data_IF_981753098396
#
_entry.id   IF_981753098396
#
_cell.length_a   1.000
_cell.length_b   1.000
_cell.length_c   1.000
_cell.angle_alpha   90.00
_cell.angle_beta   90.00
_cell.angle_gamma   90.00
#
_symmetry.space_group_name_H-M   'P 1'
#
loop_
_entity.id
_entity.type
_entity.pdbx_description
1 polymer ?
#
# COMPACT_ATOMS: atom_id res chain seq x y z
N UNK A 1 12.12 38.46 -1.00
CA UNK A 1 10.81 37.86 -0.16
C UNK A 1 11.16 36.11 -0.26
N UNK A 2 11.79 35.82 0.95
CA UNK A 2 12.64 34.83 1.12
C UNK A 2 12.18 33.01 0.08
N UNK A 3 12.70 32.40 -0.15
CA UNK A 3 12.91 31.19 -0.86
C UNK A 3 12.42 30.19 0.56
N UNK A 4 11.56 29.39 1.22
CA UNK A 4 11.61 28.56 1.77
C UNK A 4 12.38 27.52 1.14
N UNK A 5 13.61 26.98 1.73
CA UNK A 5 14.43 26.05 1.75
C UNK A 5 13.71 24.66 1.41
N UNK A 6 13.20 24.26 0.62
CA UNK A 6 12.60 23.05 0.64
C UNK A 6 13.63 21.59 1.06
N UNK A 7 13.22 21.54 2.64
CA UNK A 7 14.46 20.57 2.81
C UNK A 7 14.24 18.86 1.88
N UNK A 8 15.46 18.32 1.16
CA UNK A 8 15.41 16.68 0.63
C UNK A 8 14.76 16.21 1.30
N UNK A 9 13.11 15.75 0.84
CA UNK A 9 12.26 14.97 1.68
C UNK A 9 12.99 13.75 1.90
N UNK A 10 13.10 13.44 3.18
CA UNK A 10 13.13 12.32 3.32
C UNK A 10 12.94 11.05 3.00
N UNK A 11 13.45 10.26 1.74
CA UNK A 11 13.23 9.42 1.19
C UNK A 11 13.17 7.78 2.76
N UNK A 12 11.91 7.20 2.29
CA UNK A 12 11.55 6.39 3.27
C UNK A 12 11.73 4.93 2.48
N UNK A 13 12.02 4.10 3.18
CA UNK A 13 12.76 2.58 2.72
C UNK A 13 11.18 1.78 3.02
N UNK A 14 10.98 0.96 2.10
CA UNK A 14 10.02 -0.05 2.89
C UNK A 14 10.53 -0.61 3.66
N UNK A 15 11.68 -1.00 4.35
CA UNK A 15 11.68 -1.93 5.86
C UNK A 15 11.46 -0.63 6.92
N UNK A 16 11.70 0.49 6.73
CA UNK A 16 11.15 1.23 7.70
C UNK A 16 9.49 1.93 8.10
N UNK A 17 8.59 1.79 6.65
CA UNK A 17 7.21 1.39 6.46
C UNK A 17 6.77 0.53 6.87
N UNK A 18 7.61 -0.90 6.83
CA UNK A 18 7.09 -1.85 7.18
C UNK A 18 7.26 -1.94 8.97
N UNK A 19 7.99 -1.21 9.89
CA UNK A 19 8.11 -0.94 11.16
C UNK A 19 7.31 0.53 11.47
N UNK A 20 6.55 0.48 10.86
CA UNK A 20 5.70 2.07 11.60
C UNK A 20 4.83 1.42 11.91
N UNK A 21 4.21 2.30 13.16
CA UNK A 21 2.93 1.38 14.05
C UNK A 21 1.33 1.33 12.83
N UNK A 22 1.08 -0.16 13.15
CA UNK A 22 -0.43 -0.19 12.31
C UNK A 22 -1.45 1.03 13.51
N UNK A 23 -1.39 2.50 12.90
CA UNK A 23 -2.38 3.06 13.76
C UNK A 23 -4.08 3.34 12.82
N UNK A 24 -3.97 2.49 11.43
CA UNK A 24 -5.08 2.09 10.96
C UNK A 24 -5.24 3.36 9.73
N UNK A 25 -3.63 3.86 9.51
CA UNK A 25 -3.37 4.83 8.61
C UNK A 25 -2.88 4.29 7.45
N UNK A 26 -3.80 4.05 6.36
CA UNK A 26 -2.80 3.42 5.14
C UNK A 26 -1.43 4.46 4.46
N UNK A 27 -0.73 3.78 4.28
CA UNK A 27 0.80 4.29 3.46
C UNK A 27 1.21 3.57 2.54
N UNK A 28 1.73 4.05 1.96
CA UNK A 28 2.20 3.67 0.67
C UNK A 28 3.58 4.51 0.42
N UNK A 29 4.65 3.77 -0.21
CA UNK A 29 5.91 4.43 -1.27
C UNK A 29 5.26 4.93 -2.54
N UNK A 30 6.24 5.91 -2.72
CA UNK A 30 6.13 6.55 -4.52
C UNK A 30 7.70 7.18 -4.35
N UNK A 31 8.48 6.45 -5.59
CA UNK A 31 9.78 6.66 -5.18
C UNK A 31 10.39 7.03 -4.06
N UNK A 32 10.62 7.08 -2.57
CA UNK A 32 11.05 6.83 -1.38
C UNK A 32 9.94 7.91 -0.76
N UNK A 33 8.34 8.10 -1.69
CA UNK A 33 8.17 9.42 -0.81
C UNK A 33 7.10 8.95 -0.07
N UNK A 34 7.21 8.87 1.25
CA UNK A 34 5.96 8.49 1.67
C UNK A 34 4.39 9.14 2.13
N UNK A 35 3.33 8.45 1.23
CA UNK A 35 2.22 8.70 0.74
C UNK A 35 1.18 8.17 1.93
N UNK A 36 0.35 9.13 2.79
CA UNK A 36 -0.75 8.72 3.53
C UNK A 36 -2.22 8.83 3.01
N UNK A 37 -2.84 7.99 3.51
CA UNK A 37 -4.40 8.11 2.54
C UNK A 37 -5.38 7.56 3.62
N UNK A 38 -7.03 8.79 3.61
CA UNK A 38 -7.50 7.73 4.71
C UNK A 38 -8.03 6.85 4.36
N UNK A 39 -8.45 5.71 5.94
CA UNK A 39 -9.42 4.91 5.95
C UNK A 39 -10.05 4.45 4.49
N UNK A 40 -10.55 3.13 4.17
CA UNK A 40 -11.74 2.99 3.20
C UNK A 40 -12.47 3.02 3.81
N UNK A 41 -13.62 3.65 3.07
CA UNK A 41 -15.10 3.67 3.77
C UNK A 41 -15.80 2.30 3.13
N UNK A 42 -16.74 2.16 3.81
CA UNK A 42 -17.83 0.65 3.98
C UNK A 42 -18.09 0.32 2.28
N UNK A 43 -18.24 1.10 1.21
CA UNK A 43 -18.79 1.18 0.08
C UNK A 43 -17.31 0.18 -0.50
N UNK A 44 -16.15 0.52 -0.33
CA UNK A 44 -15.04 0.38 -0.80
C UNK A 44 -14.26 -1.27 -0.35
N UNK A 45 -14.84 -1.50 1.16
CA UNK A 45 -14.90 -2.73 1.68
C UNK A 45 -15.66 -3.86 0.91
N UNK A 46 -16.64 -3.06 1.22
CA UNK A 46 -17.91 -4.35 0.44
C UNK A 46 -17.42 -4.61 -0.77
N UNK A 47 -17.36 -4.05 -1.90
CA UNK A 47 -16.86 -4.27 -3.25
C UNK A 47 -15.35 -4.78 -3.20
N UNK A 48 -14.55 -4.29 -2.34
CA UNK A 48 -13.14 -5.34 -2.42
C UNK A 48 -13.18 -7.06 -1.97
N UNK A 49 -14.36 -6.82 -0.85
CA UNK A 49 -14.30 -8.21 -0.49
C UNK A 49 -15.38 -8.90 -1.26
N UNK A 50 -16.21 -8.56 -2.03
CA UNK A 50 -17.07 -9.35 -3.45
C UNK A 50 -15.76 -9.50 -4.26
N UNK A 51 -15.04 -8.99 -4.74
CA UNK A 51 -14.18 -9.52 -5.62
C UNK A 51 -12.81 -10.55 -5.19
N UNK A 52 -12.55 -10.40 -4.47
CA UNK A 52 -11.94 -10.96 -3.43
C UNK A 52 -12.35 -12.20 -3.31
N UNK A 53 -13.50 -12.84 -2.76
CA UNK A 53 -14.14 -13.80 -2.49
C UNK A 53 -14.01 -14.53 -3.78
N UNK A 54 -14.62 -13.97 -5.32
CA UNK A 54 -14.70 -14.58 -6.28
C UNK A 54 -13.65 -15.00 -6.43
N UNK A 55 -12.68 -14.32 -6.70
CA UNK A 55 -10.93 -14.68 -7.21
C UNK A 55 -10.90 -15.14 -6.59
N UNK A 56 -10.34 -15.30 -5.20
CA UNK A 56 -9.98 -16.39 -4.18
C UNK A 56 -10.46 -17.70 -4.07
N UNK A 57 -11.69 -17.79 -4.62
CA UNK A 57 -12.38 -19.40 -4.79
C UNK A 57 -12.08 -19.75 -5.92
N UNK A 58 -11.66 -19.09 -7.04
CA UNK A 58 -11.24 -19.82 -8.36
C UNK A 58 -9.64 -19.95 -8.04
N UNK A 59 -8.92 -18.96 -7.61
CA UNK A 59 -7.51 -19.32 -7.90
C UNK A 59 -7.87 -20.47 -6.76
N UNK A 60 -8.07 -20.93 -5.60
CA UNK A 60 -8.02 -22.25 -4.40
C UNK A 60 -8.03 -23.08 -5.60
N UNK A 61 -9.70 -22.98 -6.04
CA UNK A 61 -10.14 -24.16 -6.53
C UNK A 61 -9.10 -24.70 -7.93
N UNK A 62 -8.54 -23.96 -8.86
CA UNK A 62 -7.59 -23.95 -9.73
C UNK A 62 -6.23 -24.29 -9.30
N UNK A 63 -5.68 -24.38 -8.27
CA UNK A 63 -3.99 -24.06 -7.65
C UNK A 63 -3.74 -22.89 -8.65
N UNK A 64 -4.18 -22.00 -8.75
CA UNK A 64 -3.41 -21.07 -9.68
C UNK A 64 -2.88 -19.99 -8.52
N UNK A 65 -2.22 -19.87 -7.20
CA UNK A 65 -1.22 -19.37 -6.23
C UNK A 65 -2.26 -18.66 -5.24
N UNK A 66 -1.97 -17.36 -4.80
CA UNK A 66 -2.03 -16.82 -4.00
C UNK A 66 -2.99 -15.49 -4.07
N UNK A 67 -4.19 -15.16 -3.80
CA UNK A 67 -4.96 -13.56 -3.54
C UNK A 67 -4.73 -13.34 -2.28
N UNK A 68 -4.29 -12.21 -2.24
CA UNK A 68 -4.17 -10.97 -1.12
C UNK A 68 -5.37 -9.87 -1.08
N UNK A 69 -5.64 -9.95 0.20
CA UNK A 69 -6.98 -8.47 0.60
C UNK A 69 -6.27 -6.82 0.43
N UNK A 70 -7.32 -6.93 -0.22
CA UNK A 70 -7.07 -4.68 -0.38
C UNK A 70 -6.12 -4.09 1.03
N UNK A 71 -5.32 -3.18 0.48
CA UNK A 71 -4.23 -2.64 1.57
C UNK A 71 -2.90 -3.38 1.36
N UNK A 72 -2.85 -4.51 0.89
CA UNK A 72 -2.08 -5.15 1.05
C UNK A 72 -0.54 -4.51 0.29
N UNK A 73 0.47 -4.28 1.46
CA UNK A 73 1.85 -3.57 0.54
C UNK A 73 2.89 -4.30 0.10
N UNK A 74 2.59 -4.14 -1.55
CA UNK A 74 4.05 -4.89 -1.98
C UNK A 74 5.13 -3.28 -2.42
N UNK A 75 5.92 -4.36 -2.50
CA UNK A 75 7.52 -3.54 -2.69
C UNK A 75 7.37 -3.81 -4.00
N UNK A 76 7.77 -2.95 -5.18
CA UNK A 76 7.06 -2.89 -6.57
C UNK A 76 8.84 -2.22 -7.38
N UNK A 77 9.42 -1.27 -6.38
CA UNK A 77 10.72 -0.87 -6.97
C UNK A 77 11.83 -0.74 -5.60
N UNK A 78 13.01 -1.08 -5.65
CA UNK A 78 13.88 -0.29 -4.71
C UNK A 78 15.07 0.93 -5.60
N UNK A 79 15.87 1.56 -4.51
CA UNK A 79 16.55 2.70 -5.47
C UNK A 79 16.03 3.46 -5.65
N UNK A 80 15.02 4.51 -5.69
CA UNK A 80 14.34 4.77 -4.40
C UNK A 80 13.05 3.38 -4.21
N UNK A 81 12.82 3.22 -3.25
CA UNK A 81 11.79 2.69 -2.78
C UNK A 81 10.19 2.39 -3.17
N UNK A 82 9.43 1.81 -4.01
CA UNK A 82 7.93 2.01 -4.18
C UNK A 82 7.54 0.72 -3.75
N UNK A 83 6.11 1.42 -2.79
CA UNK A 83 5.68 0.44 -2.43
C UNK A 83 4.04 0.37 -2.17
N UNK A 84 3.17 0.07 -3.17
CA UNK A 84 1.75 0.30 -3.32
C UNK A 84 1.15 -0.77 -2.47
N UNK A 85 -0.43 -0.44 -2.60
CA UNK A 85 -1.49 -1.28 -1.69
C UNK A 85 -2.35 -1.14 -2.19
N UNK A 86 -3.11 -1.92 -3.60
CA UNK A 86 -3.93 -2.31 -4.28
C UNK A 86 -4.98 -2.31 -3.73
#
# INVERSE_FOLDING_TARGET
MPHTLDSPARLVTAEELLRMPDDGIRRELVRGELRTMPPAGRRHGKVAMRIGVRLGNFVEEHGLGEVYAAETGFKLESDPDTVRAP
#
